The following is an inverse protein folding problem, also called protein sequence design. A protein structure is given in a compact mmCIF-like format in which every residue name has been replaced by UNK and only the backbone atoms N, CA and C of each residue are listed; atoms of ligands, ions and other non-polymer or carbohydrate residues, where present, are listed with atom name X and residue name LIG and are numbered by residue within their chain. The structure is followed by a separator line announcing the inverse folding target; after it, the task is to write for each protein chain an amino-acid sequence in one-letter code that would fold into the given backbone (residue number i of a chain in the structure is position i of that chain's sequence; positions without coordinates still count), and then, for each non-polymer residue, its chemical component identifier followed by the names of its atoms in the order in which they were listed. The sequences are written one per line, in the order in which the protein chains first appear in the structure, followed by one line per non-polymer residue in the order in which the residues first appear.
data_IF_409860510896
#
_entry.id   IF_409860510896
#
_cell.length_a   1.000
_cell.length_b   1.000
_cell.length_c   1.000
_cell.angle_alpha   90.00
_cell.angle_beta   90.00
_cell.angle_gamma   90.00
#
_symmetry.space_group_name_H-M   'P 1'
#
loop_
_entity.id
_entity.type
_entity.pdbx_description
1 polymer ?
#
# COMPACT_ATOMS: atom_id res chain seq x y z
N UNK A 1 11.99 -7.22 -15.69
CA UNK A 1 10.90 -6.82 -15.57
C UNK A 1 10.83 -5.08 -15.34
N UNK A 2 10.89 -4.52 -15.80
CA UNK A 2 10.97 -3.02 -15.13
C UNK A 2 9.74 -2.89 -14.55
N UNK A 3 9.90 -2.28 -12.84
CA UNK A 3 8.61 -2.00 -12.18
C UNK A 3 7.64 -1.35 -12.93
N UNK A 4 7.09 -1.59 -14.02
CA UNK A 4 5.83 -1.73 -14.20
C UNK A 4 4.22 -1.99 -12.80
N UNK A 5 4.39 -0.75 -12.18
CA UNK A 5 3.32 -0.78 -11.04
C UNK A 5 1.75 -1.53 -11.48
N UNK A 6 1.54 -0.82 -12.88
CA UNK A 6 -0.14 -1.36 -13.54
C UNK A 6 0.04 -3.04 -13.55
N UNK A 7 0.94 -3.68 -14.35
CA UNK A 7 1.36 -5.15 -14.50
C UNK A 7 1.12 -5.59 -13.00
N UNK A 8 2.26 -5.24 -11.99
CA UNK A 8 2.11 -5.65 -10.56
C UNK A 8 0.99 -5.51 -9.89
N UNK A 9 0.01 -4.60 -10.10
CA UNK A 9 -1.20 -4.70 -9.13
C UNK A 9 -2.35 -5.26 -10.17
N UNK A 10 -2.42 -5.22 -11.14
CA UNK A 10 -3.52 -5.82 -12.29
C UNK A 10 -2.97 -7.22 -11.82
N UNK A 11 -2.34 -7.98 -11.67
CA UNK A 11 -1.97 -9.35 -11.80
C UNK A 11 -2.66 -9.67 -10.18
N UNK A 12 -2.14 -8.95 -8.99
CA UNK A 12 -2.41 -9.21 -7.83
C UNK A 12 -3.80 -8.70 -7.80
N UNK A 13 -4.62 -7.75 -8.57
CA UNK A 13 -5.67 -7.69 -8.27
C UNK A 13 -6.82 -8.96 -8.63
N UNK A 14 -6.58 -9.05 -9.88
CA UNK A 14 -7.19 -10.52 -10.52
C UNK A 14 -6.97 -11.67 -9.49
N UNK A 15 -6.16 -12.12 -9.12
CA UNK A 15 -5.52 -13.24 -8.67
C UNK A 15 -6.22 -13.26 -6.98
N UNK A 16 -6.51 -11.90 -6.23
CA UNK A 16 -7.51 -11.71 -5.29
C UNK A 16 -8.64 -12.63 -5.89
N UNK A 17 -9.07 -11.73 -6.38
CA UNK A 17 -10.59 -11.64 -7.18
C UNK A 17 -11.17 -13.16 -6.63
N UNK A 18 -10.06 -13.93 -8.41
CA UNK A 18 -9.82 -14.97 -8.91
C UNK A 18 -10.25 -16.29 -7.67
N UNK A 19 -9.45 -16.21 -6.85
CA UNK A 19 -8.76 -17.20 -5.65
C UNK A 19 -9.20 -17.00 -4.64
N UNK A 20 -8.60 -15.52 -4.35
CA UNK A 20 -8.34 -15.44 -2.37
C UNK A 20 -10.24 -15.15 -2.06
N UNK A 21 -10.57 -13.71 -2.65
CA UNK A 21 -11.69 -13.40 -1.61
C UNK A 21 -13.16 -14.17 -2.00
N UNK A 22 -12.72 -15.23 -2.96
CA UNK A 22 -14.12 -16.57 -3.47
C UNK A 22 -13.84 -18.01 -2.29
N UNK A 23 -12.54 -17.98 -1.93
CA UNK A 23 -12.22 -18.64 -1.03
C UNK A 23 -12.66 -18.16 0.85
N UNK A 24 -12.12 -17.23 0.56
CA UNK A 24 -12.29 -16.38 2.33
C UNK A 24 -14.06 -16.42 2.51
N UNK A 25 -14.62 -16.31 1.40
CA UNK A 25 -16.08 -16.70 1.05
C UNK A 25 -16.89 -17.68 1.68
N UNK A 26 -16.05 -18.65 1.02
CA UNK A 26 -16.72 -20.25 1.18
C UNK A 26 -15.96 -20.96 2.54
N UNK A 27 -14.80 -20.10 3.04
CA UNK A 27 -14.93 -20.71 4.80
C UNK A 27 -15.82 -19.90 5.49
N UNK A 28 -15.63 -18.45 5.27
CA UNK A 28 -16.42 -18.05 6.27
C UNK A 28 -17.84 -18.58 6.36
N UNK A 29 -18.39 -18.92 4.90
CA UNK A 29 -19.68 -19.81 5.01
C UNK A 29 -20.05 -21.24 5.92
N UNK A 30 -18.56 -21.86 5.58
CA UNK A 30 -18.28 -22.94 6.14
C UNK A 30 -18.30 -23.43 7.77
N UNK A 31 -17.87 -21.77 8.40
CA UNK A 31 -17.20 -21.67 9.48
C UNK A 31 -16.14 -22.01 9.88
N UNK A 32 -15.22 -22.25 9.12
CA UNK A 32 -14.25 -22.34 9.62
C UNK A 32 -12.97 -20.88 9.31
N UNK A 33 -13.50 -20.02 9.06
CA UNK A 33 -13.23 -18.37 9.50
C UNK A 33 -14.64 -18.00 10.09
N UNK A 34 -14.49 -17.57 11.56
CA UNK A 34 -15.46 -16.72 11.99
C UNK A 34 -15.42 -15.12 11.38
N UNK A 35 -16.91 -15.01 11.44
CA UNK A 35 -17.27 -13.36 10.44
C UNK A 35 -16.48 -12.50 11.29
N UNK A 36 -16.37 -12.51 12.48
CA UNK A 36 -16.17 -11.50 13.76
C UNK A 36 -14.27 -11.60 13.14
N UNK A 37 -13.71 -12.28 12.82
CA UNK A 37 -12.29 -12.27 12.53
C UNK A 37 -12.01 -11.05 11.15
N UNK A 38 -13.32 -10.90 10.46
CA UNK A 38 -13.45 -9.83 9.19
C UNK A 38 -12.88 -8.65 9.27
N UNK A 39 -12.15 -7.70 8.22
CA UNK A 39 -11.42 -8.42 7.15
C UNK A 39 -10.21 -9.14 7.79
N UNK A 40 -9.56 -9.88 6.98
CA UNK A 40 -8.17 -10.86 7.36
C UNK A 40 -7.22 -9.78 6.65
N UNK A 41 -6.15 -9.62 7.92
CA UNK A 41 -5.20 -9.12 6.91
C UNK A 41 -4.24 -9.96 6.11
N UNK A 42 -3.78 -10.24 5.12
CA UNK A 42 -3.20 -10.79 3.84
C UNK A 42 -1.90 -10.27 3.98
N UNK A 43 -0.85 -10.74 5.08
CA UNK A 43 0.52 -10.59 5.20
C UNK A 43 1.05 -11.73 3.48
N UNK A 44 0.06 -12.87 3.64
CA UNK A 44 1.04 -14.03 2.19
C UNK A 44 -0.27 -14.40 1.63
N UNK A 45 0.21 -14.74 0.53
CA UNK A 45 -0.88 -16.14 -0.13
C UNK A 45 -0.54 -16.65 -0.99
N UNK A 46 -0.38 -18.09 -1.24
CA UNK A 46 -0.57 -18.91 -2.08
C UNK A 46 -1.80 -19.46 -2.70
N UNK A 47 -1.57 -19.24 -3.82
CA UNK A 47 -3.03 -20.24 -4.55
C UNK A 47 -2.00 -20.99 -5.37
N UNK A 48 -2.56 -22.58 -5.46
CA UNK A 48 -1.85 -23.76 -5.91
C UNK A 48 -2.92 -24.20 -6.60
N UNK A 49 -2.60 -24.50 -8.33
CA UNK A 49 -3.52 -25.40 -9.08
C UNK A 49 -2.75 -26.77 -9.16
N UNK A 50 -3.75 -28.16 -9.18
CA UNK A 50 -3.46 -29.40 -9.48
C UNK A 50 -4.50 -29.95 -9.21
N UNK A 51 -4.44 -30.70 -10.17
CA UNK A 51 -5.71 -31.88 -10.65
C UNK A 51 -7.17 -31.00 -10.94
N UNK A 52 -7.18 -29.61 -11.77
CA UNK A 52 -8.61 -29.16 -12.14
C UNK A 52 -9.10 -28.33 -10.44
N UNK A 53 -8.39 -28.29 -9.69
CA UNK A 53 -8.79 -27.86 -8.07
C UNK A 53 -7.83 -26.91 -7.84
N UNK A 54 -8.09 -25.81 -7.35
CA UNK A 54 -7.33 -24.69 -6.58
C UNK A 54 -7.30 -24.51 -5.18
N UNK A 55 -6.12 -24.94 -4.45
CA UNK A 55 -6.44 -24.53 -2.97
C UNK A 55 -5.22 -23.01 -2.86
N UNK A 56 -5.99 -22.38 -2.06
CA UNK A 56 -5.65 -21.29 -1.50
C UNK A 56 -5.31 -21.45 0.17
N UNK A 57 -4.28 -20.70 0.31
CA UNK A 57 -3.29 -20.67 1.56
C UNK A 57 -3.08 -19.03 1.80
N UNK A 58 -3.40 -19.01 2.99
CA UNK A 58 -3.65 -17.21 3.60
C UNK A 58 -2.65 -17.53 4.77
N UNK A 59 -1.59 -16.46 4.81
CA UNK A 59 -0.77 -16.17 6.04
C UNK A 59 -0.28 -17.63 6.02
N UNK A 60 0.03 -17.79 7.44
CA UNK A 60 0.45 -18.74 8.28
C UNK A 60 0.21 -20.13 7.34
N UNK A 61 -0.48 -20.99 7.12
CA UNK A 61 -1.39 -21.86 6.05
C UNK A 61 -0.11 -21.37 4.78
N UNK A 62 0.26 -20.59 4.46
CA UNK A 62 1.24 -20.51 2.77
C UNK A 62 3.23 -20.92 3.58
N UNK A 63 3.14 -22.34 3.82
CA UNK A 63 4.13 -22.81 4.66
C UNK A 63 5.61 -22.76 3.07
N UNK A 64 6.15 -21.50 3.09
CA UNK A 64 7.60 -21.69 1.85
C UNK A 64 8.54 -22.45 2.09
N UNK A 65 8.95 -23.23 1.23
CA UNK A 65 10.25 -23.82 1.34
C UNK A 65 11.38 -23.30 0.28
N UNK A 66 12.54 -22.72 1.27
CA UNK A 66 13.66 -21.92 0.28
C UNK A 66 14.82 -22.68 0.04
N UNK A 67 15.23 -23.07 -0.86
CA UNK A 67 16.84 -24.12 -1.53
C UNK A 67 17.97 -23.05 -1.49
N UNK A 68 18.86 -23.34 -0.37
CA UNK A 68 20.01 -22.15 -0.58
C UNK A 68 21.40 -22.89 -0.13
N UNK A 69 22.37 -22.76 -1.12
CA UNK A 69 23.61 -23.01 -1.13
C UNK A 69 24.02 -22.56 0.45
N UNK A 70 24.93 -23.49 1.39
CA UNK A 70 25.01 -23.06 2.57
C UNK A 70 26.85 -22.99 2.23
N UNK A 71 27.21 -21.88 3.52
CA UNK A 71 28.53 -21.22 3.06
C UNK A 71 29.35 -22.28 4.21
N UNK A 72 28.76 -22.92 4.86
CA UNK A 72 29.22 -23.56 6.26
C UNK A 72 28.20 -25.22 6.29
N UNK A 73 28.73 -25.87 7.11
CA UNK A 73 28.26 -27.17 7.49
C UNK A 73 26.92 -26.47 8.76
N UNK A 74 25.84 -27.27 8.16
CA UNK A 74 25.03 -26.58 8.88
C UNK A 74 24.19 -28.26 9.80
N UNK A 75 24.03 -28.36 10.59
CA UNK A 75 23.08 -29.47 11.15
C UNK A 75 21.60 -29.28 11.63
N UNK A 76 20.73 -30.75 10.60
CA UNK A 76 19.24 -30.60 11.35
C UNK A 76 18.91 -29.20 12.69
N UNK A 77 18.04 -28.95 12.63
CA UNK A 77 17.50 -27.93 13.65
C UNK A 77 18.36 -26.93 14.15
N UNK A 78 19.41 -26.92 13.46
CA UNK A 78 20.28 -25.61 13.71
C UNK A 78 19.41 -24.62 13.26
N UNK A 79 19.57 -23.16 14.04
CA UNK A 79 19.16 -21.85 13.87
C UNK A 79 20.09 -21.59 12.62
N UNK A 80 19.11 -20.96 11.52
CA UNK A 80 20.13 -20.10 10.47
C UNK A 80 20.06 -18.90 10.28
N UNK A 81 21.07 -18.38 10.08
CA UNK A 81 21.20 -16.72 9.58
C UNK A 81 21.23 -16.42 8.22
N UNK A 82 21.60 -15.45 7.88
CA UNK A 82 21.83 -14.87 6.36
C UNK A 82 23.19 -15.47 5.88
N UNK A 83 23.93 -15.09 7.30
CA UNK A 83 25.50 -15.48 7.06
C UNK A 83 26.00 -16.69 6.57
N UNK A 84 25.36 -17.75 6.86
CA UNK A 84 24.90 -19.04 6.88
C UNK A 84 24.81 -19.50 5.39
N UNK A 85 24.09 -19.16 4.58
CA UNK A 85 23.81 -19.29 3.37
C UNK A 85 24.24 -18.34 2.06
N UNK A 86 24.22 -18.77 0.74
CA UNK A 86 24.12 -17.67 0.01
C UNK A 86 22.76 -16.88 -0.22
N UNK A 87 23.04 -16.30 -0.50
CA UNK A 87 21.64 -14.96 -0.39
C UNK A 87 21.07 -15.15 -1.69
N UNK A 88 21.89 -15.04 -2.72
CA UNK A 88 21.97 -14.84 -4.18
C UNK A 88 21.82 -15.46 -4.74
N UNK A 89 21.80 -16.76 -4.40
CA UNK A 89 21.58 -18.62 -5.11
C UNK A 89 20.07 -19.05 -4.27
N UNK A 90 19.17 -17.91 -3.48
CA UNK A 90 18.25 -18.46 -3.18
C UNK A 90 17.15 -18.94 -4.08
N UNK A 91 15.82 -19.77 -3.94
CA UNK A 91 15.40 -20.77 -4.84
C UNK A 91 14.21 -20.58 -4.03
N UNK A 92 12.94 -20.60 -4.18
CA UNK A 92 11.45 -21.26 -3.75
C UNK A 92 11.34 -22.69 -4.93
N UNK A 93 11.23 -23.39 -3.63
CA UNK A 93 10.78 -25.06 -4.29
C UNK A 93 9.34 -24.81 -4.59
N UNK A 94 8.85 -25.19 -5.55
CA UNK A 94 7.21 -25.23 -5.68
C UNK A 94 6.66 -26.59 -4.81
N UNK A 95 5.21 -26.13 -4.40
CA UNK A 95 4.33 -26.63 -3.58
C UNK A 95 4.03 -28.20 -4.20
N UNK A 96 3.98 -29.13 -3.37
CA UNK A 96 3.70 -30.60 -3.19
C UNK A 96 2.59 -31.44 -3.03
N UNK A 97 1.49 -31.62 -4.17
CA UNK A 97 -0.01 -32.07 -3.78
C UNK A 97 0.24 -33.47 -4.43
N UNK A 98 -0.29 -34.12 -3.67
CA UNK A 98 -0.08 -35.55 -3.89
C UNK A 98 1.42 -36.08 -4.15
N UNK A 99 2.27 -35.65 -4.06
CA UNK A 99 3.77 -35.93 -4.07
C UNK A 99 4.26 -35.66 -5.25
N UNK A 100 3.49 -34.57 -6.00
CA UNK A 100 4.11 -33.86 -7.76
C UNK A 100 3.51 -32.53 -6.85
N UNK A 101 5.08 -32.02 -8.06
CA UNK A 101 5.07 -30.74 -7.96
C UNK A 101 3.74 -29.97 -8.06
N UNK A 102 3.13 -28.86 -7.91
CA UNK A 102 2.02 -28.09 -8.43
C UNK A 102 2.27 -27.04 -8.72
N UNK A 103 1.43 -25.98 -9.75
CA UNK A 103 1.42 -24.97 -10.19
C UNK A 103 1.09 -23.96 -9.10
N UNK A 104 1.91 -22.70 -9.40
CA UNK A 104 1.50 -21.94 -7.87
C UNK A 104 1.69 -20.48 -8.35
N UNK A 105 1.30 -19.07 -7.49
CA UNK A 105 1.39 -18.20 -7.53
C UNK A 105 1.47 -17.70 -5.94
N UNK A 106 2.21 -17.08 -5.92
CA UNK A 106 2.81 -16.98 -4.06
C UNK A 106 2.90 -15.30 -4.75
N UNK A 107 2.35 -14.58 -3.30
CA UNK A 107 1.94 -13.38 -2.98
C UNK A 107 2.90 -12.92 -1.42
N UNK A 108 3.53 -11.96 -1.15
CA UNK A 108 4.46 -11.98 0.16
C UNK A 108 4.60 -10.57 0.09
N UNK A 109 3.60 -9.74 1.10
CA UNK A 109 3.60 -8.06 1.86
C UNK A 109 4.50 -8.19 3.17
N UNK A 110 4.88 -7.02 2.43
CA UNK A 110 6.38 -6.61 3.28
C UNK A 110 5.72 -4.86 3.36
N UNK A 111 4.97 -4.66 4.55
CA UNK A 111 4.32 -3.59 4.83
C UNK A 111 3.98 -2.93 3.86
N UNK A 112 4.14 -1.88 2.73
CA UNK A 112 3.42 -2.09 1.82
C UNK A 112 4.01 -1.99 0.38
N UNK A 113 4.93 -2.57 0.07
CA UNK A 113 5.67 -3.39 -1.27
C UNK A 113 4.80 -4.72 -0.98
N UNK A 114 4.86 -5.33 -2.15
CA UNK A 114 4.91 -6.77 -1.99
C UNK A 114 5.68 -7.64 -3.09
N UNK A 115 6.09 -8.94 -2.48
CA UNK A 115 6.92 -9.62 -3.88
C UNK A 115 5.86 -10.58 -4.34
N UNK A 116 6.03 -11.21 -5.79
CA UNK A 116 5.44 -11.84 -6.41
C UNK A 116 6.14 -13.15 -7.35
N UNK A 117 5.65 -14.17 -6.92
CA UNK A 117 6.36 -15.09 -7.52
C UNK A 117 5.80 -16.49 -8.13
N UNK A 118 5.93 -16.71 -9.18
CA UNK A 118 4.59 -18.13 -10.12
C UNK A 118 5.58 -18.96 -10.56
N UNK A 119 5.16 -20.32 -10.65
CA UNK A 119 5.77 -21.46 -11.24
C UNK A 119 4.09 -22.07 -12.25
N UNK A 120 3.92 -21.75 -13.40
CA UNK A 120 2.52 -22.85 -14.18
C UNK A 120 3.48 -24.06 -14.78
N UNK A 121 4.45 -23.80 -15.02
CA UNK A 121 5.15 -25.24 -15.75
C UNK A 121 4.39 -26.51 -15.01
N UNK A 122 4.40 -26.63 -13.69
CA UNK A 122 3.73 -28.22 -13.33
C UNK A 122 2.48 -28.66 -14.38
N UNK A 123 1.90 -27.56 -14.84
CA UNK A 123 0.70 -28.24 -15.38
C UNK A 123 0.80 -27.80 -17.02
N UNK A 124 1.85 -27.81 -17.30
CA UNK A 124 1.97 -26.75 -18.62
C UNK A 124 2.41 -28.66 -19.41
N UNK A 125 1.96 -28.77 -21.00
CA UNK A 125 2.17 -30.27 -21.35
C UNK A 125 3.30 -30.57 -22.09
N UNK A 126 4.42 -31.61 -21.93
CA UNK A 126 5.62 -31.60 -22.15
C UNK A 126 6.85 -30.97 -21.46
N UNK A 127 6.48 -30.48 -20.21
CA UNK A 127 7.49 -30.16 -19.57
C UNK A 127 8.20 -31.14 -18.79
N UNK A 128 9.97 -31.16 -18.88
CA UNK A 128 10.84 -32.28 -18.46
C UNK A 128 10.60 -32.07 -16.79
N UNK A 129 11.43 -33.36 -16.46
CA UNK A 129 11.68 -32.67 -15.19
C UNK A 129 12.98 -31.82 -14.39
N UNK A 130 13.94 -31.86 -15.29
CA UNK A 130 14.78 -31.12 -15.35
C UNK A 130 14.45 -30.19 -15.79
N UNK A 131 13.40 -29.58 -16.72
CA UNK A 131 12.60 -28.01 -16.35
C UNK A 131 12.08 -28.14 -15.04
N UNK A 132 11.41 -28.32 -14.46
CA UNK A 132 10.35 -28.73 -13.06
C UNK A 132 11.30 -28.41 -12.37
N UNK A 133 12.99 -28.72 -12.36
CA UNK A 133 13.71 -28.34 -11.55
C UNK A 133 14.53 -27.51 -11.21
N UNK A 134 14.20 -26.49 -12.12
CA UNK A 134 14.50 -25.20 -12.48
C UNK A 134 13.21 -24.30 -11.63
N UNK A 135 14.33 -23.76 -10.37
CA UNK A 135 13.31 -23.04 -9.74
C UNK A 135 13.17 -21.83 -9.83
N UNK A 136 12.44 -21.03 -9.05
CA UNK A 136 12.20 -19.83 -9.47
C UNK A 136 13.21 -19.03 -8.45
N UNK A 137 14.34 -18.22 -8.72
CA UNK A 137 14.92 -16.87 -7.63
C UNK A 137 13.85 -16.45 -6.68
N UNK A 138 14.32 -16.58 -5.63
CA UNK A 138 13.71 -15.79 -4.07
C UNK A 138 14.57 -14.97 -3.76
N UNK A 139 13.98 -13.87 -3.51
CA UNK A 139 15.05 -12.39 -2.98
C UNK A 139 15.16 -12.50 -1.76
N UNK A 140 15.79 -13.70 -1.10
CA UNK A 140 15.98 -14.11 0.50
C UNK A 140 16.73 -12.87 1.03
N UNK A 141 17.73 -12.46 0.77
CA UNK A 141 18.32 -11.46 1.68
C UNK A 141 17.35 -9.85 1.21
N UNK A 142 16.67 -9.84 0.29
CA UNK A 142 15.99 -8.39 0.30
C UNK A 142 15.10 -8.39 1.32
N UNK A 143 14.73 -9.49 1.54
CA UNK A 143 12.60 -9.70 2.18
C UNK A 143 13.56 -10.08 3.47
N UNK A 144 14.73 -10.14 3.78
CA UNK A 144 14.96 -10.62 5.59
C UNK A 144 15.16 -8.96 5.67
N UNK A 145 16.38 -8.13 4.93
CA UNK A 145 16.73 -7.02 4.98
C UNK A 145 15.44 -6.20 5.16
N UNK A 146 14.17 -6.10 4.50
CA UNK A 146 13.23 -5.49 4.64
C UNK A 146 12.44 -5.83 6.12
N UNK A 147 12.29 -6.84 6.69
CA UNK A 147 11.27 -7.37 7.41
C UNK A 147 12.43 -6.81 8.84
N UNK A 148 14.00 -7.05 8.88
CA UNK A 148 14.39 -6.48 9.67
C UNK A 148 14.64 -4.75 10.10
N UNK A 149 14.93 -3.96 8.85
CA UNK A 149 14.54 -2.46 8.61
C UNK A 149 13.07 -2.49 9.12
N UNK A 150 11.94 -3.02 9.58
CA UNK A 150 10.68 -2.39 9.87
C UNK A 150 10.62 -3.04 11.53
N UNK A 151 11.07 -4.17 11.79
CA UNK A 151 11.07 -4.42 13.17
C UNK A 151 12.22 -3.47 13.90
N UNK A 152 12.90 -2.53 13.05
CA UNK A 152 14.12 -1.56 13.44
C UNK A 152 13.16 -0.21 13.94
N UNK A 153 12.73 0.09 12.49
CA UNK A 153 12.02 1.48 12.60
C UNK A 153 10.75 1.76 12.79
N UNK A 154 10.12 0.58 13.03
CA UNK A 154 8.47 0.37 13.47
C UNK A 154 7.51 1.62 13.25
N UNK A 155 7.48 1.66 11.49
CA UNK A 155 7.24 2.27 10.51
C UNK A 155 5.76 3.12 11.03
N UNK A 156 4.86 1.98 12.09
CA UNK A 156 3.28 2.52 12.51
C UNK A 156 3.46 3.59 13.30
N UNK A 157 4.49 3.95 14.22
CA UNK A 157 5.16 4.36 15.31
C UNK A 157 5.24 5.88 14.89
N UNK A 158 5.97 5.95 13.56
CA UNK A 158 6.79 7.06 13.62
C UNK A 158 5.41 7.81 12.49
N UNK A 159 4.79 6.80 11.86
CA UNK A 159 3.60 7.11 10.95
C UNK A 159 2.44 8.13 12.07
N UNK A 160 2.27 7.76 13.18
CA UNK A 160 1.56 8.24 14.36
C UNK A 160 1.91 9.47 14.72
N UNK A 161 3.52 9.37 15.10
CA UNK A 161 3.96 10.60 14.95
C UNK A 161 3.69 12.02 14.28
N UNK A 162 4.10 11.84 12.94
CA UNK A 162 3.85 12.27 11.51
C UNK A 162 2.82 12.89 11.83
N UNK A 163 1.55 12.39 11.81
CA UNK A 163 0.60 12.58 11.80
C UNK A 163 -0.15 13.72 12.63
N UNK A 164 0.48 13.40 14.18
CA UNK A 164 0.20 14.15 15.71
C UNK A 164 0.72 15.42 15.28
N UNK A 165 2.24 15.35 14.42
CA UNK A 165 2.69 16.81 13.97
C UNK A 165 1.88 17.55 12.61
N UNK A 166 0.82 16.93 12.54
CA UNK A 166 -0.21 17.45 11.52
C UNK A 166 0.53 17.03 9.56
N UNK A 167 1.61 16.11 9.86
CA UNK A 167 2.21 15.23 8.67
C UNK A 167 1.45 14.34 7.82
N UNK A 168 -0.21 14.51 6.92
CA UNK A 168 -0.59 13.54 6.60
C UNK A 168 -0.14 12.23 6.50
N UNK A 169 -0.75 11.26 7.08
CA UNK A 169 0.34 9.99 6.96
C UNK A 169 0.37 9.34 5.27
N UNK A 170 1.37 8.83 4.73
CA UNK A 170 0.96 8.92 3.63
C UNK A 170 2.29 7.42 3.11
N UNK A 171 2.36 6.89 2.01
CA UNK A 171 3.06 5.81 2.19
C UNK A 171 4.65 6.31 1.04
N UNK A 172 4.52 6.83 0.72
CA UNK A 172 5.79 7.85 0.00
C UNK A 172 6.84 7.84 1.28
N UNK A 173 6.61 8.11 2.26
CA UNK A 173 7.48 8.16 3.64
C UNK A 173 8.44 7.17 4.08
N UNK A 174 7.46 5.65 3.22
CA UNK A 174 8.68 4.79 3.31
C UNK A 174 9.65 4.08 2.58
N UNK A 175 11.03 3.99 2.48
CA UNK A 175 11.68 3.80 3.81
C UNK A 175 12.10 5.23 4.66
N UNK A 176 12.33 6.42 3.41
CA UNK A 176 13.39 7.68 3.62
C UNK A 176 13.33 8.06 4.90
N UNK A 177 11.75 8.48 4.55
CA UNK A 177 11.30 9.77 6.12
C UNK A 177 11.03 9.24 7.43
N UNK A 178 10.76 7.74 7.16
CA UNK A 178 10.59 6.95 8.35
C UNK A 178 12.06 6.57 8.79
N UNK A 179 12.90 6.72 8.25
CA UNK A 179 14.35 6.05 8.35
C UNK A 179 15.00 7.41 9.40
N UNK A 180 14.89 9.03 8.53
CA UNK A 180 15.20 9.96 9.16
C UNK A 180 14.77 10.20 10.04
N UNK A 181 13.16 9.99 10.52
CA UNK A 181 13.10 10.23 11.99
C UNK A 181 13.41 9.34 12.89
N UNK A 182 13.13 7.88 12.31
CA UNK A 182 13.92 6.99 13.04
C UNK A 182 15.09 7.43 14.13
N UNK A 183 16.17 8.06 13.30
CA UNK A 183 17.61 8.60 13.58
C UNK A 183 17.54 9.94 14.41
N UNK A 184 16.28 10.77 13.68
CA UNK A 184 16.36 11.92 14.54
C UNK A 184 15.08 12.83 14.75
N UNK A 185 14.39 11.55 15.72
CA UNK A 185 12.86 11.79 16.11
C UNK A 185 12.65 13.85 16.71
N UNK A 186 13.24 13.69 17.35
CA UNK A 186 13.09 15.70 17.04
C UNK A 186 12.85 16.48 15.72
N UNK A 187 13.77 15.76 14.78
CA UNK A 187 13.38 16.19 13.36
C UNK A 187 12.61 16.61 12.50
N UNK A 188 11.06 16.22 13.49
CA UNK A 188 9.54 16.46 12.99
C UNK A 188 9.42 18.07 13.33
N UNK A 189 10.07 18.41 14.23
CA UNK A 189 9.25 19.75 14.54
C UNK A 189 10.51 21.11 14.02
N UNK A 190 11.58 20.39 13.27
CA UNK A 190 12.72 21.30 12.75
C UNK A 190 11.97 22.05 11.27
N UNK A 191 12.01 23.09 11.15
CA UNK A 191 11.37 23.94 10.18
C UNK A 191 12.36 23.32 8.62
N UNK A 192 12.94 22.59 8.78
CA UNK A 192 14.40 21.70 7.35
C UNK A 192 13.31 20.42 7.54
N UNK A 193 12.54 20.14 8.56
CA UNK A 193 11.84 18.62 7.80
C UNK A 193 11.28 18.49 6.92
N UNK A 194 10.21 19.81 6.01
CA UNK A 194 9.89 19.81 5.01
C UNK A 194 10.81 19.86 3.57
N UNK A 195 11.79 19.69 3.93
CA UNK A 195 12.91 19.27 2.46
C UNK A 195 13.44 18.14 2.47
N UNK A 196 13.49 17.57 3.88
CA UNK A 196 13.45 15.54 3.64
C UNK A 196 12.01 14.95 3.17
N UNK A 197 10.82 15.66 3.59
CA UNK A 197 9.99 15.01 2.52
C UNK A 197 9.46 15.77 1.05
N UNK A 198 10.14 16.65 0.76
CA UNK A 198 10.55 16.91 -0.62
C UNK A 198 11.63 16.64 -1.42
N UNK A 199 12.28 15.96 -1.05
CA UNK A 199 13.19 15.23 -1.78
C UNK A 199 12.52 13.41 -1.59
N UNK A 200 11.52 13.22 -0.78
CA UNK A 200 10.93 12.06 -1.01
C UNK A 200 9.55 11.80 -2.61
N UNK A 201 9.05 13.14 -1.88
CA UNK A 201 7.84 13.46 -3.30
C UNK A 201 8.79 14.34 -4.25
N UNK A 202 9.55 14.12 -4.76
CA UNK A 202 9.89 15.01 -5.75
C UNK A 202 9.56 14.82 -7.46
N UNK A 203 9.79 15.28 -8.55
CA UNK A 203 9.09 15.23 -9.72
C UNK A 203 8.83 13.63 -10.10
N UNK A 204 10.21 13.08 -10.00
CA UNK A 204 9.92 11.55 -10.83
C UNK A 204 8.80 10.41 -10.03
N UNK A 205 8.88 11.37 -8.42
CA UNK A 205 7.35 10.11 -7.62
C UNK A 205 6.30 10.69 -8.20
N UNK A 206 6.06 11.51 -8.34
CA UNK A 206 4.72 12.69 -8.71
C UNK A 206 4.34 12.09 -10.28
N UNK A 207 5.60 12.03 -11.53
CA UNK A 207 5.26 11.52 -12.64
C UNK A 207 4.87 10.01 -12.71
N UNK A 208 5.79 9.21 -11.76
CA UNK A 208 5.15 7.57 -11.66
C UNK A 208 3.43 7.46 -11.26
N UNK A 209 3.05 8.14 -9.88
CA UNK A 209 1.78 8.19 -9.50
C UNK A 209 0.93 9.10 -10.75
N UNK A 210 1.30 9.82 -11.55
CA UNK A 210 0.51 10.50 -12.50
C UNK A 210 0.23 9.67 -13.49
N UNK A 211 1.48 8.62 -14.04
CA UNK A 211 1.17 7.96 -15.15
C UNK A 211 0.63 6.37 -14.67
N UNK A 212 0.45 6.23 -13.96
CA UNK A 212 -0.47 5.17 -13.12
C UNK A 212 -1.66 5.22 -13.00
N UNK A 213 -2.16 6.69 -12.33
CA UNK A 213 -3.60 7.34 -12.34
C UNK A 213 -3.88 7.22 -13.87
N UNK A 214 -3.34 7.65 -14.30
CA UNK A 214 -3.45 8.14 -15.43
C UNK A 214 -3.86 6.35 -16.52
N UNK A 215 -3.02 5.81 -16.48
CA UNK A 215 -3.40 4.33 -17.32
C UNK A 215 -4.43 3.21 -16.24
N UNK A 216 -4.86 3.59 -15.20
CA UNK A 216 -5.73 3.36 -14.50
C UNK A 216 -7.25 4.08 -14.44
N UNK A 217 -7.59 5.11 -15.23
CA UNK A 217 -8.50 5.93 -15.06
C UNK A 217 -8.87 6.36 -13.86
N UNK A 218 -7.82 6.16 -12.73
CA UNK A 218 -8.03 6.21 -10.97
C UNK A 218 -8.90 7.51 -10.19
N UNK A 219 -8.71 8.25 -11.51
CA UNK A 219 -9.50 9.76 -10.77
C UNK A 219 -9.97 10.51 -12.48
N UNK A 220 -10.84 9.45 -13.06
CA UNK A 220 -11.42 10.08 -14.35
C UNK A 220 -11.78 11.36 -14.97
N UNK A 221 -12.18 11.95 -13.90
CA UNK A 221 -12.91 13.57 -13.76
C UNK A 221 -11.78 14.62 -13.20
N UNK A 222 -10.99 14.07 -12.59
CA UNK A 222 -10.23 14.80 -11.70
C UNK A 222 -9.02 14.89 -11.92
N UNK A 223 -8.00 14.36 -12.50
CA UNK A 223 -6.77 13.71 -13.17
C UNK A 223 -6.13 14.97 -13.52
N UNK A 224 -6.71 16.05 -14.58
CA UNK A 224 -6.44 17.35 -14.78
C UNK A 224 -6.43 18.21 -14.10
N UNK A 225 -6.87 18.52 -12.55
CA UNK A 225 -6.66 19.23 -11.42
C UNK A 225 -5.64 18.95 -10.80
N UNK A 226 -5.36 17.24 -10.44
CA UNK A 226 -4.59 16.83 -9.73
C UNK A 226 -3.17 17.23 -10.40
N UNK A 227 -2.64 16.55 -11.57
CA UNK A 227 -1.42 17.14 -12.25
C UNK A 227 -1.36 18.66 -12.33
N UNK A 228 -2.29 19.27 -12.54
CA UNK A 228 -2.12 21.18 -12.43
C UNK A 228 -1.33 21.16 -11.09
N UNK A 229 -2.13 21.21 -10.07
CA UNK A 229 -1.59 21.32 -8.47
C UNK A 229 0.04 20.27 -8.43
N UNK A 230 0.02 19.51 -9.03
CA UNK A 230 1.30 18.82 -9.23
C UNK A 230 2.28 20.03 -9.58
N UNK A 231 2.17 20.62 -11.05
CA UNK A 231 2.81 20.77 -12.17
C UNK A 231 3.03 22.90 -11.13
N UNK A 232 2.23 23.00 -10.73
CA UNK A 232 2.13 24.51 -9.80
C UNK A 232 3.09 24.25 -8.70
N UNK A 233 3.24 23.01 -7.85
CA UNK A 233 3.73 22.90 -6.66
C UNK A 233 5.21 22.81 -7.23
N UNK A 234 5.60 22.20 -8.09
CA UNK A 234 7.17 21.98 -8.84
C UNK A 234 7.87 23.68 -9.74
N UNK A 235 6.52 24.65 -10.38
CA UNK A 235 7.28 25.44 -10.40
C UNK A 235 6.81 26.79 -9.29
N UNK A 236 6.54 26.12 -7.82
CA UNK A 236 6.81 27.20 -6.99
C UNK A 236 5.82 27.84 -6.43
N UNK A 237 4.51 27.93 -7.67
CA UNK A 237 3.11 28.40 -7.13
C UNK A 237 2.06 27.55 -5.82
N UNK A 238 2.80 27.72 -4.88
CA UNK A 238 1.94 27.20 -3.82
C UNK A 238 0.53 27.47 -3.63
N UNK A 239 0.30 28.76 -3.75
CA UNK A 239 -1.38 29.44 -3.67
C UNK A 239 -2.28 28.81 -5.14
N UNK A 240 -1.51 28.86 -6.12
CA UNK A 240 -2.35 27.64 -7.17
C UNK A 240 -2.31 26.19 -6.86
N UNK A 241 -1.47 25.63 -6.16
CA UNK A 241 -1.60 23.82 -5.67
C UNK A 241 -2.34 23.82 -4.71
N UNK A 242 -2.62 24.76 -3.64
CA UNK A 242 -3.51 24.35 -2.72
C UNK A 242 -5.51 25.08 -2.77
N UNK A 243 -4.95 25.75 -4.18
CA UNK A 243 -6.58 26.12 -4.13
C UNK A 243 -7.25 25.13 -5.20
N UNK A 244 -6.15 24.82 -6.16
CA UNK A 244 -6.68 23.91 -6.94
C UNK A 244 -6.98 22.41 -6.18
N UNK A 245 -5.89 21.62 -5.55
CA UNK A 245 -6.07 20.57 -5.02
C UNK A 245 -7.01 19.91 -3.87
N UNK A 246 -6.97 21.27 -2.66
CA UNK A 246 -7.80 21.41 -1.29
C UNK A 246 -9.07 20.69 -2.21
N UNK A 247 -9.95 21.84 -3.03
CA UNK A 247 -11.45 21.22 -3.47
C UNK A 247 -11.50 19.69 -3.81
N UNK A 248 -10.38 19.25 -4.39
CA UNK A 248 -10.64 17.54 -5.23
C UNK A 248 -10.56 17.06 -3.78
N UNK A 249 -10.22 17.19 -2.46
CA UNK A 249 -9.85 15.65 -1.98
C UNK A 249 -11.46 15.32 -1.68
N UNK A 250 -12.67 16.30 -1.26
CA UNK A 250 -13.61 15.97 -0.89
C UNK A 250 -14.46 15.35 -2.16
N UNK A 251 -14.46 16.22 -3.32
CA UNK A 251 -14.77 15.37 -4.50
C UNK A 251 -14.35 14.34 -5.19
N UNK A 252 -13.10 13.61 -5.26
CA UNK A 252 -12.72 12.27 -4.75
C UNK A 252 -13.61 11.57 -4.08
N UNK A 253 -13.72 11.88 -2.94
CA UNK A 253 -14.33 10.90 -1.82
C UNK A 253 -15.74 10.68 -2.12
N UNK A 254 -16.57 11.79 -2.42
CA UNK A 254 -17.65 11.99 -2.76
C UNK A 254 -17.82 10.77 -4.41
N UNK A 255 -17.30 11.18 -4.97
CA UNK A 255 -17.15 10.38 -6.27
C UNK A 255 -17.11 9.11 -6.35
N UNK A 256 -16.01 8.41 -5.47
CA UNK A 256 -15.92 7.52 -4.96
C UNK A 256 -17.02 6.36 -4.61
N UNK A 257 -17.61 7.00 -3.58
CA UNK A 257 -18.95 6.76 -2.70
C UNK A 257 -19.77 6.38 -4.00
N UNK A 258 -20.15 7.71 -4.57
CA UNK A 258 -20.99 7.31 -5.88
C UNK A 258 -20.99 5.80 -6.40
N UNK A 259 -19.77 5.75 -6.90
CA UNK A 259 -19.48 4.57 -7.91
C UNK A 259 -19.17 3.36 -7.10
N UNK A 260 -19.24 3.02 -5.43
CA UNK A 260 -19.39 2.23 -4.51
C UNK A 260 -21.03 2.04 -4.72
N UNK A 261 -22.05 2.97 -4.61
CA UNK A 261 -23.53 2.80 -4.92
C UNK A 261 -24.01 3.25 -3.43
N UNK A 262 -23.00 3.92 -2.82
CA UNK A 262 -23.19 5.09 -1.35
C UNK A 262 -23.67 6.41 -1.69
N UNK A 263 -24.66 6.97 -1.40
CA UNK A 263 -25.20 8.09 -1.63
C UNK A 263 -24.27 9.09 -0.28
N UNK A 264 -22.95 10.15 -0.47
CA UNK A 264 -22.90 10.46 0.07
C UNK A 264 -23.70 11.62 0.99
N UNK A 265 -23.27 11.44 2.01
CA UNK A 265 -23.71 12.57 3.29
C UNK A 265 -22.66 13.28 3.71
N UNK A 266 -23.32 13.68 5.16
CA UNK A 266 -22.07 14.47 5.73
C UNK A 266 -20.68 13.93 6.23
N UNK A 267 -21.14 12.89 6.50
CA UNK A 267 -20.63 11.61 7.22
C UNK A 267 -19.45 11.20 6.03
N UNK A 268 -19.45 11.28 4.80
CA UNK A 268 -18.55 10.87 3.73
C UNK A 268 -17.35 10.11 3.93
N UNK A 269 -16.60 10.28 5.19
CA UNK A 269 -15.29 9.80 5.40
C UNK A 269 -15.14 8.48 6.18
N UNK A 270 -16.55 8.87 7.37
CA UNK A 270 -16.86 7.51 7.88
C UNK A 270 -17.15 6.47 7.00
N UNK A 271 -18.32 7.20 6.12
CA UNK A 271 -18.81 5.98 5.06
C UNK A 271 -17.40 5.62 4.14
N UNK A 272 -16.89 6.21 3.93
CA UNK A 272 -15.86 5.62 3.12
C UNK A 272 -15.35 4.83 3.72
N UNK A 273 -14.95 4.82 5.01
CA UNK A 273 -13.80 3.81 6.12
C UNK A 273 -14.88 2.55 5.93
N UNK A 274 -16.47 2.87 5.93
CA UNK A 274 -16.91 1.38 6.40
C UNK A 274 -16.85 0.93 5.16
N UNK A 275 -17.30 1.30 3.75
CA UNK A 275 -16.95 0.83 2.22
C UNK A 275 -15.56 -0.16 2.09
N UNK A 276 -14.73 0.67 3.13
CA UNK A 276 -13.28 0.13 2.96
C UNK A 276 -13.08 -1.12 3.52
N UNK A 277 -13.45 -0.72 5.06
CA UNK A 277 -12.95 -1.85 5.99
C UNK A 277 -14.53 -2.83 5.57
N UNK A 278 -15.36 -2.78 5.48
CA UNK A 278 -15.97 -3.95 4.71
C UNK A 278 -15.78 -5.36 4.18
N UNK A 279 -14.57 -5.06 3.55
CA UNK A 279 -14.44 -6.11 2.53
C UNK A 279 -13.70 -7.53 3.70
N UNK A 280 -14.27 -8.51 2.80
CA UNK A 280 -13.36 -9.71 3.76
C UNK A 280 -12.18 -9.83 3.96
N UNK A 281 -10.85 -9.13 3.09
CA UNK A 281 -9.59 -9.29 3.31
C UNK A 281 -9.36 -7.63 3.39
N UNK A 282 -8.15 -7.51 3.68
CA UNK A 282 -6.85 -6.21 3.81
C UNK A 282 -5.54 -6.33 3.45
N UNK A 283 -5.20 -5.90 2.68
CA UNK A 283 -4.04 -6.22 1.80
C UNK A 283 -2.83 -4.86 2.30
N UNK A 284 -3.03 -4.19 2.49
CA UNK A 284 -2.51 -2.85 3.57
C UNK A 284 -2.56 -2.77 4.93
N UNK A 285 -1.39 -2.67 5.53
CA UNK A 285 -1.58 -2.96 7.14
C UNK A 285 -2.90 -2.33 7.41
N UNK A 286 -3.91 -2.97 8.72
CA UNK A 286 -4.86 -1.88 8.87
C UNK A 286 -4.50 -0.68 9.91
N UNK A 287 -3.72 -0.75 10.59
CA UNK A 287 -2.93 0.09 11.35
C UNK A 287 -2.61 1.04 10.56
N UNK A 288 -2.30 1.16 9.04
CA UNK A 288 -2.03 2.52 8.25
C UNK A 288 -3.41 2.78 7.71
N UNK A 289 -4.03 1.96 7.63
CA UNK A 289 -5.31 2.37 7.02
C UNK A 289 -6.50 3.70 8.25
N UNK A 290 -6.16 2.60 9.27
CA UNK A 290 -7.02 3.30 10.84
C UNK A 290 -5.96 4.73 10.89
N UNK A 291 -4.83 5.12 10.69
CA UNK A 291 -3.90 6.24 10.92
C UNK A 291 -4.48 7.18 9.76
N UNK A 292 -4.45 6.35 8.33
CA UNK A 292 -5.03 7.16 7.33
C UNK A 292 -6.18 7.99 8.13
N UNK A 293 -6.88 7.06 7.80
CA UNK A 293 -9.28 7.26 8.27
C UNK A 293 -8.77 8.38 9.10
N UNK A 294 -8.21 8.06 10.59
CA UNK A 294 -8.05 8.95 11.42
C UNK A 294 -7.77 10.62 11.69
N UNK A 295 -6.74 10.45 10.36
CA UNK A 295 -6.42 11.44 10.23
C UNK A 295 -7.09 12.56 9.28
N UNK A 296 -7.78 11.59 8.16
CA UNK A 296 -8.95 12.47 6.90
C UNK A 296 -9.98 12.87 8.24
N UNK A 297 -10.74 11.81 9.04
CA UNK A 297 -11.68 12.24 10.05
C UNK A 297 -11.75 13.28 10.95
N UNK A 298 -10.24 13.62 11.76
CA UNK A 298 -9.90 14.14 12.94
C UNK A 298 -9.20 15.61 12.31
N UNK A 299 -8.53 15.68 11.44
CA UNK A 299 -7.42 16.77 11.03
C UNK A 299 -8.03 18.00 10.87
N UNK A 300 -7.57 19.04 10.39
CA UNK A 300 -7.74 20.17 10.31
C UNK A 300 -8.60 20.66 8.67
N UNK A 301 -8.42 19.65 8.28
CA UNK A 301 -9.20 19.93 6.76
C UNK A 301 -10.48 19.90 6.70
N UNK A 302 -11.25 19.21 7.81
CA UNK A 302 -12.47 19.42 7.87
C UNK A 302 -13.05 19.98 9.04
N UNK A 303 -12.21 20.90 9.90
CA UNK A 303 -12.41 21.39 11.32
C UNK A 303 -13.25 22.45 10.67
N UNK A 304 -14.50 23.02 11.87
CA UNK A 304 -15.09 24.41 12.14
C UNK A 304 -13.67 25.68 11.40
N UNK A 305 -13.81 26.73 10.90
CA UNK A 305 -12.67 27.84 10.81
C UNK A 305 -12.67 28.41 11.73
N UNK A 306 -13.69 28.42 13.64
CA UNK A 306 -13.75 28.80 14.33
C UNK A 306 -12.24 28.11 15.39
N UNK A 307 -12.26 26.99 15.00
CA UNK A 307 -11.31 26.17 15.26
C UNK A 307 -9.92 25.96 14.76
N UNK A 308 -9.41 26.77 13.77
CA UNK A 308 -7.64 27.34 13.89
C UNK A 308 -7.67 27.80 14.56
N UNK A 309 -6.46 26.88 15.24
CA UNK A 309 -5.41 27.79 16.00
C UNK A 309 -4.70 28.64 15.87
N UNK A 310 -3.55 28.03 14.27
CA UNK A 310 -2.97 28.80 13.90
C UNK A 310 -2.90 28.56 12.33
N UNK A 311 -3.18 29.62 11.37
CA UNK A 311 -3.46 29.16 9.93
C UNK A 311 -2.20 29.04 9.16
N UNK A 312 -1.21 29.50 9.67
CA UNK A 312 0.63 29.30 9.10
C UNK A 312 0.53 27.31 9.01
N UNK A 313 -0.10 26.57 9.82
CA UNK A 313 -0.03 25.32 10.38
C UNK A 313 -1.05 24.32 10.39
N UNK A 314 -2.46 25.05 10.32
CA UNK A 314 -3.30 24.38 10.11
C UNK A 314 -4.55 25.17 9.18
N UNK A 315 -4.95 24.02 8.59
CA UNK A 315 -5.92 25.07 7.51
C UNK A 315 -7.13 24.09 7.16
N UNK A 316 -8.56 24.60 6.99
CA UNK A 316 -8.98 23.89 6.91
C UNK A 316 -9.92 24.50 5.11
N UNK A 317 -10.79 23.15 4.38
CA UNK A 317 -11.05 23.56 3.63
C UNK A 317 -12.20 24.61 3.55
N UNK A 318 -12.57 25.30 4.30
CA UNK A 318 -13.95 26.24 4.15
C UNK A 318 -13.12 27.17 4.47
N UNK A 319 -12.09 27.63 5.44
CA UNK A 319 -11.58 28.96 5.34
C UNK A 319 -10.83 28.97 4.02
N UNK A 320 -9.85 28.18 3.28
CA UNK A 320 -9.26 28.83 2.00
C UNK A 320 -10.60 28.72 0.91
N UNK A 321 -11.48 28.11 1.07
CA UNK A 321 -12.62 28.30 -0.14
C UNK A 321 -13.00 29.51 -0.15
N UNK A 322 -13.47 30.33 1.28
CA UNK A 322 -13.98 31.56 1.59
C UNK A 322 -12.72 32.99 1.40
N UNK A 323 -11.89 32.25 1.42
CA UNK A 323 -10.55 33.70 1.76
C UNK A 323 -10.32 34.53 3.08
N UNK A 324 -10.61 33.44 4.30
CA UNK A 324 -10.57 33.71 5.35
C UNK A 324 -9.09 33.35 6.21
N UNK A 325 -8.53 32.83 4.98
CA UNK A 325 -6.99 32.35 5.96
C UNK A 325 -6.08 33.35 4.66
N UNK A 326 -4.99 33.59 5.08
CA UNK A 326 -3.98 34.35 3.81
C UNK A 326 -2.75 34.03 4.87
N UNK A 327 -1.76 33.68 3.81
CA UNK A 327 -0.04 33.99 4.21
C UNK A 327 -0.12 32.48 4.68
N UNK A 328 -0.81 31.44 4.08
CA UNK A 328 -0.76 30.10 4.85
C UNK A 328 0.04 29.46 3.73
N UNK A 329 0.09 29.82 2.41
CA UNK A 329 0.55 29.21 1.24
C UNK A 329 2.00 28.99 0.90
N UNK A 330 2.05 28.08 1.76
CA UNK A 330 3.85 27.94 1.78
C UNK A 330 3.91 26.46 1.16
N UNK A 331 5.32 26.63 0.50
CA UNK A 331 5.77 25.50 -0.04
C UNK A 331 5.20 23.94 1.11
N UNK A 332 5.01 23.61 2.44
CA UNK A 332 5.00 22.81 2.78
C UNK A 332 3.65 22.54 3.62
N UNK A 333 2.96 23.24 3.79
CA UNK A 333 1.39 23.06 3.46
C UNK A 333 1.06 23.01 1.95
N UNK A 334 1.61 23.34 0.85
CA UNK A 334 0.90 22.59 -0.62
C UNK A 334 1.41 21.28 -0.08
N UNK A 335 2.77 21.15 -0.03
CA UNK A 335 3.21 19.50 0.12
C UNK A 335 2.72 18.45 0.83
N UNK A 336 2.03 19.07 2.01
CA UNK A 336 1.16 18.16 2.74
C UNK A 336 -0.10 17.65 2.17
N UNK A 337 -1.04 19.08 1.15
CA UNK A 337 -2.25 18.41 1.01
C UNK A 337 -2.24 17.85 -0.56
N UNK A 338 -1.06 17.42 -1.02
CA UNK A 338 -0.67 16.73 -1.74
C UNK A 338 -0.19 15.17 -1.73
N UNK A 339 0.60 15.12 -0.15
CA UNK A 339 0.35 14.06 0.43
C UNK A 339 -0.55 13.79 1.05
N UNK A 340 -1.54 14.33 1.31
CA UNK A 340 -3.04 13.89 1.52
C UNK A 340 -3.82 13.40 0.76
N UNK A 341 -3.51 13.99 -0.44
CA UNK A 341 -4.12 13.07 -1.67
C UNK A 341 -3.45 11.88 -1.90
N UNK A 342 -2.36 11.42 -2.04
CA UNK A 342 -1.75 10.07 -1.84
C UNK A 342 -2.16 9.47 -0.71
N UNK A 343 -2.22 9.25 0.68
CA UNK A 343 -2.55 8.64 1.82
C UNK A 343 -4.22 8.13 0.62
N UNK A 344 -4.91 9.31 0.30
CA UNK A 344 -6.18 8.88 -0.03
C UNK A 344 -6.66 8.00 -1.07
N UNK A 345 -5.18 8.51 -2.20
CA UNK A 345 -5.02 7.41 -3.20
C UNK A 345 -4.90 6.05 -2.91
N UNK A 346 -3.81 5.89 -1.73
CA UNK A 346 -3.89 4.11 -0.84
C UNK A 346 -4.78 3.95 -0.72
N UNK A 347 -5.62 4.55 0.08
CA UNK A 347 -7.25 4.04 0.59
C UNK A 347 -8.02 3.36 -0.63
N UNK A 348 -8.38 3.93 -1.80
CA UNK A 348 -8.72 3.69 -2.64
C UNK A 348 -7.96 2.67 -3.86
N UNK A 349 -6.84 2.31 -3.78
CA UNK A 349 -6.30 1.36 -4.87
C UNK A 349 -6.60 0.18 -3.96
N UNK A 350 -6.31 0.00 -2.19
CA UNK A 350 -7.00 -1.10 -1.51
C UNK A 350 -8.07 -1.52 -1.90
N UNK A 351 -9.20 -0.71 -2.11
CA UNK A 351 -10.67 -1.10 -1.77
C UNK A 351 -11.22 -1.43 -3.76
N UNK A 352 -10.10 -0.77 -4.62
CA UNK A 352 -9.89 -0.27 -6.05
C UNK A 352 -9.28 -2.26 -6.57
N UNK A 353 -8.72 -2.42 -5.90
CA UNK A 353 -8.01 -3.89 -6.10
C UNK A 353 -8.88 -4.91 -6.02
N UNK A 354 -9.66 -4.56 -4.50
CA UNK A 354 -10.36 -6.22 -4.37
C UNK A 354 -11.79 -6.24 -4.76
N UNK A 355 -11.98 -4.85 -5.41
CA UNK A 355 -13.48 -5.16 -6.11
C UNK A 355 -13.30 -4.87 -7.65
N UNK A 356 -12.16 -5.33 -7.88
CA UNK A 356 -11.61 -5.30 -9.74
C UNK A 356 -11.75 -3.73 -10.55
N UNK A 357 -12.17 -2.48 -9.72
CA UNK A 357 -12.53 -1.15 -10.20
C UNK A 357 -11.49 -0.53 -10.08
N UNK A 358 -9.94 -1.41 -9.88
CA UNK A 358 -8.65 -0.56 -10.85
C UNK A 358 -8.24 -0.50 -12.36
N UNK A 359 -9.07 -1.25 -13.14
CA UNK A 359 -8.74 -1.25 -14.53
C UNK A 359 -10.12 -1.49 -15.46
#
# INVERSE_FOLDING_TARGET
MQDDPVLKYRALSEMLRIFVIPDVKSRVAAGSIASSSLPIQIKQVRSIHSDSRNYVELNDEAQIVITAPATRDIQKDEPITLEDVNPDECYLEPPMVNGQPAAYFLCQFIFLDFFMSFNFLPNFPGVTDDELAKHNRYPLAALVQARDLLKKIQPIVILKQLAQHNWPPALGYYPHVLIHVHNNPSSISDSSFGDVVALTYNKDYWNKRLAFWKETKFFPDRLQYVNKAIDEYFEGDFISTIYVIVPQIEGIIKAYLTTAGVTPDRNFVTQLKNVVLSREILMFPRDVLDIIFGFIETGPLWWHTSLISDPGQEVNRHGIAHGLFTGFETRDMALKYLILLDALALVLLHDKMLTGKLF
#
